data_IF_056492402731
#
_entry.id   IF_056492402731
#
_cell.length_a   1.000
_cell.length_b   1.000
_cell.length_c   1.000
_cell.angle_alpha   90.00
_cell.angle_beta   90.00
_cell.angle_gamma   90.00
#
_symmetry.space_group_name_H-M   'P 1'
#
loop_
_entity.id
_entity.type
_entity.pdbx_description
1 polymer ?
#
# COMPACT_ATOMS: atom_id res chain seq x y z
N UNK A 1 10.81 23.52 18.08
CA UNK A 1 11.81 23.87 17.45
C UNK A 1 11.61 23.67 15.95
N UNK A 2 10.63 24.35 15.19
CA UNK A 2 10.77 24.12 14.13
C UNK A 2 11.59 23.84 12.89
N UNK A 3 12.04 23.00 11.97
CA UNK A 3 12.64 23.36 11.31
C UNK A 3 13.23 24.82 10.23
N UNK A 4 14.04 25.15 9.92
CA UNK A 4 14.67 26.38 9.62
C UNK A 4 13.96 26.60 8.59
N UNK A 5 13.35 26.24 7.32
CA UNK A 5 12.31 26.09 6.24
C UNK A 5 11.14 27.34 7.26
N UNK A 6 11.06 27.82 6.41
CA UNK A 6 10.03 29.29 6.54
C UNK A 6 9.37 29.23 5.62
N UNK A 7 8.91 28.49 4.33
CA UNK A 7 8.34 28.33 3.10
C UNK A 7 8.95 29.22 2.13
N UNK A 8 8.36 29.63 1.15
CA UNK A 8 8.97 30.31 -0.33
C UNK A 8 8.25 29.84 -1.73
N UNK A 9 7.64 30.06 -2.52
CA UNK A 9 7.17 29.14 -3.83
C UNK A 9 8.35 28.86 -4.17
N UNK A 10 8.43 27.49 -4.50
CA UNK A 10 9.41 26.92 -5.45
C UNK A 10 8.66 26.16 -6.56
N UNK A 11 7.58 26.37 -7.54
CA UNK A 11 7.33 26.45 -8.33
C UNK A 11 7.88 25.31 -9.12
N UNK A 12 9.36 25.38 -9.75
CA UNK A 12 10.08 24.03 -10.26
C UNK A 12 10.15 22.89 -9.51
N UNK A 13 10.12 22.64 -7.94
CA UNK A 13 10.01 21.47 -7.92
C UNK A 13 9.61 20.21 -7.95
N UNK A 14 9.45 19.03 -8.00
CA UNK A 14 8.66 17.95 -8.19
C UNK A 14 8.55 16.93 -7.53
N UNK A 15 10.09 16.51 -7.14
CA UNK A 15 10.74 15.60 -6.49
C UNK A 15 11.14 16.16 -4.79
N UNK A 16 10.13 15.94 -3.43
CA UNK A 16 10.99 16.41 -2.28
C UNK A 16 11.71 15.38 -1.84
N UNK A 17 12.29 15.05 -0.44
CA UNK A 17 12.94 13.91 0.02
C UNK A 17 12.92 14.97 1.67
N UNK A 18 12.24 14.01 2.63
CA UNK A 18 12.06 14.26 3.97
C UNK A 18 12.87 14.09 4.96
N UNK A 19 14.48 13.69 5.54
CA UNK A 19 14.96 13.24 6.05
C UNK A 19 15.10 13.74 7.78
N UNK A 20 14.45 13.60 8.57
CA UNK A 20 14.80 14.17 10.12
C UNK A 20 14.52 12.94 11.27
N UNK A 21 15.58 12.92 11.96
CA UNK A 21 15.17 12.77 13.51
C UNK A 21 14.11 13.07 14.16
N UNK A 22 13.91 14.45 13.86
CA UNK A 22 12.62 14.73 14.66
C UNK A 22 11.51 15.10 14.00
N UNK A 23 10.33 14.27 14.79
CA UNK A 23 8.92 14.17 13.67
C UNK A 23 8.46 15.95 13.26
N UNK A 24 7.97 15.55 11.85
CA UNK A 24 7.44 16.24 11.34
C UNK A 24 6.05 16.21 11.38
N UNK A 25 5.57 18.08 12.54
CA UNK A 25 4.30 18.20 12.51
C UNK A 25 3.13 18.16 11.43
N UNK A 26 1.86 18.07 11.95
CA UNK A 26 1.24 17.74 10.96
C UNK A 26 0.65 19.54 10.09
N UNK A 27 1.20 20.56 10.93
CA UNK A 27 1.39 22.11 10.67
C UNK A 27 2.27 22.04 9.40
N UNK A 28 3.58 21.28 9.37
CA UNK A 28 4.61 21.41 8.64
C UNK A 28 4.67 21.00 7.19
N UNK A 29 3.29 19.62 6.64
CA UNK A 29 3.15 19.67 5.43
C UNK A 29 1.99 20.73 4.86
N UNK A 30 1.34 21.02 5.92
CA UNK A 30 0.69 22.45 4.79
C UNK A 30 1.60 23.72 4.86
N UNK A 31 2.61 23.83 5.14
CA UNK A 31 3.61 24.73 4.81
C UNK A 31 4.31 23.95 2.92
N UNK A 32 4.94 22.67 3.49
CA UNK A 32 5.34 21.73 2.48
C UNK A 32 4.09 22.37 0.94
N UNK A 33 2.96 21.79 1.80
CA UNK A 33 1.77 21.92 0.27
C UNK A 33 1.47 23.13 -0.45
N UNK A 34 1.76 24.09 0.38
CA UNK A 34 2.12 25.85 -0.19
C UNK A 34 3.02 26.00 -1.01
N UNK A 35 4.38 25.68 -0.78
CA UNK A 35 5.46 25.91 -0.80
C UNK A 35 6.13 25.17 -2.06
N UNK A 36 5.30 23.63 -2.10
CA UNK A 36 5.52 23.14 -4.10
C UNK A 36 4.70 22.29 -4.34
N UNK A 37 3.82 23.52 -4.68
CA UNK A 37 2.53 23.48 -5.36
C UNK A 37 2.39 22.74 -6.30
N UNK A 38 3.39 22.20 -7.47
CA UNK A 38 3.49 20.97 -8.35
C UNK A 38 4.09 19.82 -7.64
N UNK A 39 4.40 19.57 -6.79
CA UNK A 39 4.98 18.63 -5.94
C UNK A 39 4.13 17.41 -6.67
N UNK A 40 5.15 16.15 -7.28
CA UNK A 40 5.11 15.15 -7.45
C UNK A 40 5.54 13.77 -6.98
N UNK A 41 6.64 13.79 -6.01
CA UNK A 41 6.67 13.04 -5.77
C UNK A 41 7.39 13.34 -4.24
N UNK A 42 6.66 12.46 -2.89
CA UNK A 42 7.47 12.74 -1.76
C UNK A 42 8.00 11.70 -1.03
N UNK A 43 9.15 11.78 -0.88
CA UNK A 43 9.62 10.20 0.14
C UNK A 43 9.82 10.87 1.87
N UNK A 44 8.92 10.54 2.92
CA UNK A 44 9.56 10.75 4.15
C UNK A 44 10.29 9.38 4.53
N UNK A 45 11.48 10.03 5.64
CA UNK A 45 11.90 8.91 6.22
C UNK A 45 11.76 9.83 7.93
N UNK A 46 11.27 9.15 8.36
CA UNK A 46 11.27 9.26 10.49
C UNK A 46 10.50 8.29 10.81
N UNK A 47 11.35 7.76 11.93
CA UNK A 47 10.47 6.73 12.93
C UNK A 47 10.04 7.13 14.11
N UNK A 48 10.28 8.66 14.06
CA UNK A 48 9.73 9.18 15.46
C UNK A 48 8.21 9.80 15.43
N UNK A 49 7.52 9.27 16.09
CA UNK A 49 5.99 9.70 16.15
C UNK A 49 5.82 11.36 16.26
N UNK A 50 4.48 11.65 15.87
CA UNK A 50 4.29 12.74 15.98
C UNK A 50 3.58 13.64 17.36
N UNK A 51 3.73 14.24 17.73
CA UNK A 51 3.60 15.03 18.86
C UNK A 51 2.09 15.55 19.20
N UNK A 52 1.84 16.36 18.07
CA UNK A 52 0.66 16.90 17.79
C UNK A 52 -0.42 16.53 16.77
N UNK A 53 -1.09 15.13 16.87
CA UNK A 53 -1.58 14.59 16.19
C UNK A 53 -2.99 14.45 15.73
N UNK A 54 -3.81 15.93 16.82
CA UNK A 54 -5.00 15.64 16.84
C UNK A 54 -6.05 17.16 16.58
N UNK A 55 -5.48 17.76 16.63
CA UNK A 55 -5.73 19.13 16.96
C UNK A 55 -5.67 20.50 15.01
N UNK A 56 -5.55 19.97 14.44
CA UNK A 56 -5.11 20.53 13.26
C UNK A 56 -6.01 20.25 12.26
N UNK A 57 -7.44 21.31 12.10
CA UNK A 57 -8.40 21.40 11.26
C UNK A 57 -8.11 21.49 10.30
N UNK A 58 -6.68 22.10 9.75
CA UNK A 58 -6.00 22.23 8.46
C UNK A 58 -6.27 21.55 7.53
N UNK A 59 -7.00 21.82 6.10
CA UNK A 59 -7.06 21.00 5.28
C UNK A 59 -5.38 21.11 4.11
N UNK A 60 -4.91 19.65 3.92
CA UNK A 60 -3.77 19.57 3.62
C UNK A 60 -4.08 19.16 1.76
N UNK A 61 -3.89 19.69 0.50
CA UNK A 61 -3.72 19.44 -0.33
C UNK A 61 -2.63 19.19 -0.99
N UNK A 62 -2.15 17.90 -1.87
CA UNK A 62 -1.18 17.85 -2.44
C UNK A 62 -1.74 17.49 -4.35
N UNK A 63 -2.28 18.54 -4.84
CA UNK A 63 -2.44 18.43 -5.67
C UNK A 63 -1.96 17.51 -7.21
N UNK A 64 -0.70 17.54 -7.22
CA UNK A 64 0.16 17.04 -7.97
C UNK A 64 0.94 15.55 -7.45
N UNK A 65 0.34 14.91 -6.41
CA UNK A 65 1.46 14.50 -6.03
C UNK A 65 1.01 12.90 -6.18
N UNK A 66 1.65 11.96 -7.34
CA UNK A 66 1.22 10.74 -7.35
C UNK A 66 1.92 9.55 -6.98
N UNK A 67 3.05 10.21 -6.72
CA UNK A 67 4.00 9.08 -5.99
C UNK A 67 4.65 9.56 -4.15
N UNK A 68 4.29 8.76 -3.35
CA UNK A 68 4.71 8.43 -2.19
C UNK A 68 5.12 7.38 -1.28
N UNK A 69 6.38 8.10 -0.91
CA UNK A 69 7.09 7.06 -0.16
C UNK A 69 7.17 7.03 1.09
N UNK A 70 6.60 6.12 2.29
CA UNK A 70 6.76 6.18 3.33
C UNK A 70 7.03 4.36 4.05
N UNK A 71 8.26 4.45 3.17
CA UNK A 71 9.30 2.70 3.57
C UNK A 71 9.83 2.85 5.05
N UNK A 72 10.28 4.05 5.76
CA UNK A 72 10.69 4.42 6.66
C UNK A 72 10.31 5.30 7.65
N UNK A 73 8.78 5.45 7.77
CA UNK A 73 8.11 6.14 8.93
C UNK A 73 7.28 5.43 9.39
N UNK A 74 7.28 6.31 10.76
CA UNK A 74 6.06 5.87 11.72
C UNK A 74 4.79 6.13 11.56
N UNK A 75 4.04 5.16 11.66
CA UNK A 75 2.61 5.03 11.64
C UNK A 75 1.56 6.59 11.29
N UNK A 76 2.28 7.45 11.83
CA UNK A 76 1.12 8.76 12.23
C UNK A 76 1.40 9.18 10.63
N UNK A 77 2.19 9.17 9.60
CA UNK A 77 2.31 9.84 8.60
C UNK A 77 1.66 8.67 7.95
N UNK A 78 1.70 7.51 7.83
CA UNK A 78 0.69 7.18 7.35
C UNK A 78 -0.89 6.89 7.27
N UNK A 79 -1.52 7.19 8.70
CA UNK A 79 -2.56 7.91 9.12
C UNK A 79 -2.86 9.06 8.27
N UNK A 80 -1.87 10.35 8.48
CA UNK A 80 -2.27 11.46 7.77
C UNK A 80 -2.63 11.10 6.40
N UNK A 81 -1.87 10.81 5.57
CA UNK A 81 -1.53 10.45 4.32
C UNK A 81 -2.50 9.99 3.45
N UNK A 82 -2.70 8.52 4.43
CA UNK A 82 -4.12 7.53 3.67
C UNK A 82 -5.34 7.36 4.70
N UNK A 83 -5.57 7.91 5.70
CA UNK A 83 -7.27 8.02 6.45
C UNK A 83 -7.19 9.00 6.68
N UNK A 84 -6.34 10.31 6.96
CA UNK A 84 -6.57 11.19 7.46
C UNK A 84 -7.90 12.25 6.39
N UNK A 85 -8.98 12.97 7.10
CA UNK A 85 -10.08 13.32 5.73
C UNK A 85 -9.43 14.77 5.50
N UNK A 86 -8.33 15.54 6.78
CA UNK A 86 -7.52 16.79 6.38
C UNK A 86 -6.66 16.77 5.55
N UNK A 87 -6.57 15.50 4.49
CA UNK A 87 -5.18 15.21 3.77
C UNK A 87 -5.57 14.80 2.37
N UNK A 88 -5.94 15.63 1.28
CA UNK A 88 -6.86 15.21 -0.13
C UNK A 88 -5.20 14.74 -0.80
N UNK A 89 -4.85 13.55 -1.65
CA UNK A 89 -4.29 13.18 -2.40
C UNK A 89 -5.33 12.70 -3.69
N UNK A 90 -5.58 13.61 -4.40
CA UNK A 90 -6.58 13.29 -5.86
C UNK A 90 -5.38 12.30 -6.94
N UNK A 91 -4.12 12.84 -6.98
CA UNK A 91 -3.58 11.89 -7.82
C UNK A 91 -2.43 10.88 -7.84
N UNK A 92 -2.61 9.81 -5.96
CA UNK A 92 -2.06 9.65 -5.62
C UNK A 92 -2.16 8.25 -6.64
N UNK A 93 -1.01 7.55 -7.16
CA UNK A 93 -1.51 6.10 -8.10
C UNK A 93 -0.07 5.51 -7.26
N UNK A 94 0.85 5.94 -6.65
CA UNK A 94 2.65 5.25 -6.27
C UNK A 94 2.22 5.27 -5.03
N UNK A 95 2.13 4.41 -4.31
CA UNK A 95 2.60 3.93 -2.97
C UNK A 95 3.88 2.84 -2.62
N UNK A 96 4.80 3.73 -1.89
CA UNK A 96 5.64 2.80 -1.22
C UNK A 96 5.33 2.80 0.27
N UNK A 97 5.80 1.33 1.14
CA UNK A 97 5.27 1.47 2.67
C UNK A 97 5.59 0.15 2.97
N UNK A 98 5.44 -0.04 4.42
CA UNK A 98 5.79 -1.52 4.87
C UNK A 98 3.94 -2.10 5.27
N UNK A 99 4.62 -3.20 4.73
CA UNK A 99 3.23 -3.82 5.38
C UNK A 99 2.48 -3.64 6.74
N UNK A 100 2.94 -3.68 7.91
CA UNK A 100 2.35 -3.80 9.63
C UNK A 100 1.91 -2.30 9.30
N UNK A 101 2.45 -1.28 9.00
CA UNK A 101 1.62 -0.04 9.60
C UNK A 101 0.51 0.16 7.91
N UNK A 102 0.56 -0.32 7.13
CA UNK A 102 -0.21 -0.17 6.00
C UNK A 102 -1.71 -1.29 6.52
N UNK A 103 -1.75 -2.39 7.08
CA UNK A 103 -2.71 -3.44 7.41
C UNK A 103 -2.94 -2.50 8.38
N UNK A 104 -2.76 -2.27 9.23
CA UNK A 104 -2.83 -1.31 10.98
C UNK A 104 -3.84 -0.22 10.38
N UNK A 105 -3.51 0.75 9.72
CA UNK A 105 -4.10 1.66 9.13
C UNK A 105 -5.65 1.44 8.45
N UNK A 106 -5.73 0.47 7.55
CA UNK A 106 -6.54 -0.51 6.77
C UNK A 106 -7.39 -1.32 7.93
N UNK A 107 -7.36 -1.04 9.17
CA UNK A 107 -7.78 -2.78 9.83
C UNK A 107 -7.98 -3.81 9.06
N UNK A 108 -7.07 -4.44 8.66
CA UNK A 108 -6.70 -5.83 7.98
C UNK A 108 -7.39 -5.12 6.47
N UNK A 109 -7.34 -3.90 5.93
CA UNK A 109 -8.08 -4.04 4.61
C UNK A 109 -9.86 -4.43 4.67
N UNK A 110 -10.20 -3.75 5.78
CA UNK A 110 -12.13 -3.68 6.05
C UNK A 110 -12.15 -1.89 5.80
N UNK A 111 -11.31 -1.11 5.92
CA UNK A 111 -11.33 0.52 6.31
C UNK A 111 -12.11 0.93 5.50
N UNK A 112 -12.78 1.71 5.49
CA UNK A 112 -13.59 2.33 4.11
C UNK A 112 -13.16 3.28 3.78
N UNK A 113 -12.62 3.90 4.91
CA UNK A 113 -12.22 5.84 4.62
C UNK A 113 -11.00 5.58 3.89
N UNK A 114 -9.62 4.36 4.61
CA UNK A 114 -8.56 4.35 3.47
C UNK A 114 -8.81 3.65 2.84
N UNK A 115 -9.74 3.08 2.07
CA UNK A 115 -10.21 2.45 0.68
C UNK A 115 -10.15 3.04 -0.01
N UNK A 116 -11.09 4.22 -0.42
CA UNK A 116 -11.38 5.34 -0.93
C UNK A 116 -10.02 5.51 -1.78
N UNK A 117 -8.48 6.00 -0.73
CA UNK A 117 -7.25 5.96 -1.32
C UNK A 117 -6.44 5.29 -1.95
N UNK A 118 -6.57 3.97 -1.27
CA UNK A 118 -5.91 3.08 -1.88
C UNK A 118 -6.55 1.99 -3.19
N UNK A 119 -8.42 2.58 -3.24
CA UNK A 119 -8.54 1.99 -4.93
C UNK A 119 -7.88 2.55 -5.62
N UNK A 120 -7.54 3.95 -6.03
CA UNK A 120 -6.53 4.40 -7.05
C UNK A 120 -5.40 4.05 -6.91
N UNK A 121 -4.82 3.21 -6.31
CA UNK A 121 -3.28 2.86 -6.14
C UNK A 121 -3.22 1.98 -7.20
N UNK A 122 -2.42 2.16 -8.26
CA UNK A 122 -1.60 1.72 -9.85
C UNK A 122 -0.74 0.59 -9.55
N UNK A 123 0.39 1.28 -8.41
CA UNK A 123 1.56 0.83 -7.94
C UNK A 123 1.71 0.86 -6.67
N UNK A 124 1.86 -0.36 -5.90
CA UNK A 124 2.25 -0.44 -4.24
C UNK A 124 3.60 -1.48 -4.35
N UNK A 125 4.53 -1.17 -3.84
CA UNK A 125 5.58 -1.46 -3.48
C UNK A 125 5.55 -1.71 -1.91
N UNK A 126 5.32 -2.90 -1.06
CA UNK A 126 5.68 -3.18 0.06
C UNK A 126 7.28 -3.98 0.45
N UNK A 127 7.99 -3.33 1.02
CA UNK A 127 9.27 -3.27 1.15
C UNK A 127 9.65 -5.01 1.99
N UNK A 128 8.72 -5.27 2.99
CA UNK A 128 8.73 -6.16 3.32
C UNK A 128 8.04 -7.93 2.62
N UNK A 129 8.39 -9.05 2.97
CA UNK A 129 7.65 -9.86 2.55
C UNK A 129 6.40 -10.19 3.31
N UNK A 130 5.49 -10.67 2.69
CA UNK A 130 4.17 -10.85 3.81
C UNK A 130 2.89 -11.87 2.98
N UNK A 131 2.11 -12.18 3.46
CA UNK A 131 1.60 -13.17 3.17
C UNK A 131 -0.25 -12.46 3.02
N UNK A 132 -0.54 -12.34 1.67
CA UNK A 132 -1.61 -11.55 0.83
C UNK A 132 -3.23 -12.09 1.61
N UNK A 133 -3.63 -11.55 2.43
CA UNK A 133 -4.89 -11.47 2.78
C UNK A 133 -6.00 -11.39 2.16
N UNK A 134 -6.85 -12.13 1.78
CA UNK A 134 -8.57 -12.10 1.11
C UNK A 134 -8.78 -10.75 0.49
N UNK A 135 -9.06 -9.94 1.47
CA UNK A 135 -9.15 -8.50 0.82
C UNK A 135 -8.44 -8.09 0.26
N UNK A 136 -7.06 -8.44 0.11
CA UNK A 136 -6.11 -7.28 -0.50
C UNK A 136 -6.57 -6.77 -1.87
N UNK A 137 -6.75 -7.86 -2.56
CA UNK A 137 -6.52 -7.12 -4.04
C UNK A 137 -7.84 -6.91 -4.36
N UNK A 138 -9.34 -6.55 -3.90
CA UNK A 138 -9.97 -6.23 -3.47
C UNK A 138 -10.00 -4.80 -2.71
N UNK A 139 -9.15 -4.51 -1.91
CA UNK A 139 -8.88 -3.14 -1.79
C UNK A 139 -7.97 -2.53 -2.24
N UNK A 140 -7.24 -2.70 -3.48
CA UNK A 140 -6.60 -2.34 -4.58
C UNK A 140 -6.89 -2.14 -6.03
N UNK A 141 -8.05 -2.10 -6.48
CA UNK A 141 -8.80 -2.54 -7.65
C UNK A 141 -8.34 -2.04 -8.83
N UNK A 142 -7.60 -0.71 -8.50
CA UNK A 142 -6.81 -0.21 -9.57
C UNK A 142 -5.80 -1.28 -9.94
N UNK A 143 -4.94 -1.56 -8.91
CA UNK A 143 -3.80 -2.67 -9.28
C UNK A 143 -4.33 -3.67 -9.49
N UNK A 144 -5.34 -4.36 -9.01
CA UNK A 144 -5.91 -5.80 -10.06
C UNK A 144 -6.12 -5.64 -11.07
N UNK A 145 -6.71 -4.33 -11.39
CA UNK A 145 -7.16 -4.15 -12.57
C UNK A 145 -6.23 -4.31 -13.80
N UNK A 146 -5.41 -3.63 -13.51
CA UNK A 146 -3.65 -3.31 -14.42
C UNK A 146 -3.09 -4.79 -14.54
N UNK A 147 -3.19 -5.63 -13.12
CA UNK A 147 -2.53 -7.14 -13.48
C UNK A 147 -3.46 -8.00 -14.24
N UNK A 148 -5.15 -8.09 -14.61
CA UNK A 148 -5.56 -8.43 -15.04
C UNK A 148 -5.60 -8.30 -16.54
N UNK A 149 -5.61 -6.82 -16.93
CA UNK A 149 -5.37 -6.43 -18.31
C UNK A 149 -4.03 -6.61 -18.81
N UNK A 150 -3.02 -6.78 -18.27
CA UNK A 150 -1.84 -7.46 -18.78
C UNK A 150 -1.51 -9.03 -19.19
N UNK A 151 -2.44 -9.88 -18.31
CA UNK A 151 -2.83 -11.21 -18.55
C UNK A 151 -3.30 -11.09 -19.83
N UNK A 152 -4.56 -10.47 -20.44
CA UNK A 152 -5.35 -10.70 -21.29
C UNK A 152 -4.49 -10.64 -22.59
N UNK A 153 -3.89 -9.27 -22.48
CA UNK A 153 -2.75 -9.30 -24.05
C UNK A 153 -1.84 -9.89 -23.79
N UNK A 154 -1.10 -10.95 -22.98
CA UNK A 154 -0.34 -11.99 -23.29
C UNK A 154 -0.95 -13.01 -23.89
N UNK A 155 -2.38 -13.30 -23.15
CA UNK A 155 -3.26 -14.47 -24.36
C UNK A 155 -3.55 -14.45 -25.43
N UNK A 156 -4.18 -12.76 -26.02
CA UNK A 156 -4.11 -12.32 -27.13
C UNK A 156 -2.80 -12.60 -28.29
N UNK A 157 -1.73 -12.85 -27.75
CA UNK A 157 -0.50 -12.62 -28.24
C UNK A 157 -0.21 -14.02 -28.92
N UNK A 158 -0.47 -15.16 -28.76
CA UNK A 158 -0.18 -16.47 -28.93
C UNK A 158 -1.93 -17.20 -29.87
N UNK A 159 -2.87 -16.58 -29.87
CA UNK A 159 -3.83 -16.83 -30.53
C UNK A 159 -3.64 -15.95 -32.42
N UNK A 160 -3.17 -15.49 -32.52
CA UNK A 160 -2.49 -14.98 -33.88
C UNK A 160 -1.36 -15.65 -34.59
N UNK A 161 -0.99 -16.51 -34.45
CA UNK A 161 -0.04 -17.13 -34.75
C UNK A 161 -0.15 -18.63 -35.29
N UNK A 162 -1.50 -18.82 -35.38
CA UNK A 162 -1.63 -20.38 -35.83
C UNK A 162 -3.51 -20.43 -36.23
N UNK A 163 -3.30 -19.57 -37.49
CA UNK A 163 -4.48 -19.48 -38.36
C UNK A 163 -4.05 -19.75 -39.89
N UNK A 164 -3.03 -20.75 -40.10
CA UNK A 164 -3.18 -21.44 -41.51
C UNK A 164 -2.25 -22.79 -41.15
N UNK A 165 -3.37 -23.72 -41.27
CA UNK A 165 -3.01 -24.72 -41.64
C UNK A 165 -4.13 -25.66 -41.24
N UNK A 166 -5.55 -25.50 -41.79
CA UNK A 166 -6.53 -27.16 -41.70
C UNK A 166 -6.11 -27.89 -42.47
N UNK A 167 -5.84 -28.78 -42.36
CA UNK A 167 -5.42 -30.03 -43.29
C UNK A 167 -6.14 -31.64 -41.76
N UNK A 168 -7.14 -31.86 -42.15
CA UNK A 168 -7.71 -33.07 -42.09
C UNK A 168 -7.29 -34.12 -41.60
N UNK A 169 -7.82 -34.90 -40.63
CA UNK A 169 -7.88 -36.42 -40.43
C UNK A 169 -7.91 -37.04 -39.37
N UNK A 170 -9.19 -37.96 -39.70
CA UNK A 170 -9.78 -38.20 -38.52
C UNK A 170 -9.39 -40.29 -37.75
N UNK A 171 -8.86 -39.81 -36.90
CA UNK A 171 -9.10 -41.53 -36.11
C UNK A 171 -9.29 -41.32 -34.47
N UNK A 172 -10.44 -42.00 -34.54
CA UNK A 172 -10.97 -42.95 -33.38
C UNK A 172 -9.84 -43.92 -32.31
N UNK A 173 -10.04 -43.81 -31.25
CA UNK A 173 -9.62 -44.86 -30.32
C UNK A 173 -10.44 -44.71 -29.20
N UNK A 174 -10.60 -45.15 -28.80
CA UNK A 174 -11.45 -46.09 -27.28
C UNK A 174 -10.33 -46.55 -26.29
N UNK A 175 -10.42 -46.13 -25.07
CA UNK A 175 -9.84 -46.98 -24.29
C UNK A 175 -9.84 -46.81 -22.67
N UNK A 176 -10.58 -47.10 -22.44
CA UNK A 176 -11.38 -46.93 -20.76
C UNK A 176 -9.28 -47.49 -19.72
N UNK A 177 -9.48 -47.12 -18.65
CA UNK A 177 -8.72 -48.04 -17.43
C UNK A 177 -8.85 -46.76 -16.79
N UNK A 178 -9.54 -46.06 -15.75
CA UNK A 178 -9.37 -47.15 -13.80
C UNK A 178 -8.11 -46.82 -13.20
N UNK A 179 -7.78 -46.29 -12.39
CA UNK A 179 -7.33 -46.64 -10.93
C UNK A 179 -6.78 -45.39 -9.75
N UNK A 180 -7.81 -45.01 -9.22
CA UNK A 180 -7.28 -44.73 -7.91
C UNK A 180 -6.00 -45.42 -7.18
N UNK A 181 -5.25 -44.16 -6.31
CA UNK A 181 -5.22 -44.79 -4.96
C UNK A 181 -5.54 -43.67 -4.14
N UNK A 182 -5.77 -43.80 -2.96
CA UNK A 182 -5.86 -43.06 -1.58
C UNK A 182 -4.56 -42.38 -1.06
N UNK A 183 -4.20 -41.47 -0.37
CA UNK A 183 -3.63 -41.45 0.51
C UNK A 183 -4.03 -40.35 1.78
N UNK A 184 -4.46 -40.66 3.05
CA UNK A 184 -4.90 -40.52 3.71
C UNK A 184 -3.51 -39.35 4.80
N UNK A 185 -4.07 -37.80 4.43
CA UNK A 185 -3.55 -37.16 5.32
C UNK A 185 -3.70 -36.90 7.03
N UNK A 186 -2.82 -37.08 7.88
CA UNK A 186 -2.87 -37.59 9.28
C UNK A 186 -3.11 -35.89 10.07
N UNK A 187 -4.02 -35.93 10.89
CA UNK A 187 -3.63 -34.82 11.67
C UNK A 187 -2.52 -33.75 12.32
N UNK A 188 -2.26 -32.90 12.00
CA UNK A 188 -1.23 -32.17 12.99
C UNK A 188 -1.93 -31.58 14.10
N UNK A 189 -2.13 -31.37 15.35
CA UNK A 189 -2.17 -30.14 16.29
C UNK A 189 -0.95 -29.72 16.91
N UNK A 190 -0.54 -28.34 16.12
CA UNK A 190 0.68 -28.07 17.21
C UNK A 190 0.23 -26.52 17.49
N UNK A 191 0.04 -26.61 18.64
CA UNK A 191 0.50 -25.43 20.05
C UNK A 191 -0.16 -23.68 19.89
N UNK A 192 -0.86 -24.19 20.61
CA UNK A 192 -1.56 -22.49 21.36
C UNK A 192 -0.18 -22.39 22.66
N UNK A 193 0.29 -20.73 22.65
CA UNK A 193 0.91 -20.29 23.32
C UNK A 193 0.09 -18.86 23.98
N UNK A 194 -0.35 -18.83 24.95
CA UNK A 194 -1.15 -17.55 25.08
C UNK A 194 0.26 -16.56 25.85
N UNK A 195 0.72 -16.18 25.72
CA UNK A 195 1.45 -14.69 26.40
C UNK A 195 0.76 -14.01 26.98
N UNK A 196 1.25 -14.35 28.72
CA UNK A 196 0.66 -13.36 29.73
C UNK A 196 1.70 -11.93 29.82
N UNK A 197 1.05 -10.66 29.60
CA UNK A 197 1.98 -9.34 29.91
C UNK A 197 2.36 -9.42 31.31
N UNK A 198 3.04 -8.43 31.56
CA UNK A 198 3.59 -8.51 32.73
C UNK A 198 2.79 -7.18 33.57
N UNK A 199 2.66 -7.19 34.58
CA UNK A 199 1.37 -5.83 35.36
C UNK A 199 3.00 -5.07 36.08
N UNK A 200 3.03 -3.59 35.69
CA UNK A 200 3.90 -2.79 35.95
C UNK A 200 3.25 -2.17 37.00
N UNK A 201 4.45 -2.62 38.10
CA UNK A 201 3.44 -1.74 39.98
C UNK A 201 4.23 -0.16 39.10
N UNK A 202 3.37 0.81 39.80
CA UNK A 202 4.00 2.10 40.12
C UNK A 202 5.04 1.90 41.08
N UNK A 203 5.82 2.91 41.08
CA UNK A 203 7.01 3.50 41.46
C UNK A 203 6.29 4.87 42.39
N UNK A 204 5.89 5.53 43.43
CA UNK A 204 5.82 6.28 43.80
C UNK A 204 7.14 6.50 44.69
N UNK A 205 8.05 7.25 44.53
CA UNK A 205 8.61 8.51 44.90
C UNK A 205 9.38 9.06 44.56
#
# INVERSE_FOLDING_TARGET
MTSGFQGGMFNKVRWLVMLDIRPFENEFFQVISHSFPLLQRLSITNLQSQKNKQNSSTFITFAHLFELDLKRTHIDYVVQFLFDKNTSLPRLTHLTIRYEPLATVTQGFTNDAAHLTCAKIKRLVIQEPFVRPEKFLSYFSSLYRLLSSNLVNIGSSYSRSLSIHRSTTHLKHDGTISSKPRHDFKDSPYFGRKAQMPKHKNVES
#
